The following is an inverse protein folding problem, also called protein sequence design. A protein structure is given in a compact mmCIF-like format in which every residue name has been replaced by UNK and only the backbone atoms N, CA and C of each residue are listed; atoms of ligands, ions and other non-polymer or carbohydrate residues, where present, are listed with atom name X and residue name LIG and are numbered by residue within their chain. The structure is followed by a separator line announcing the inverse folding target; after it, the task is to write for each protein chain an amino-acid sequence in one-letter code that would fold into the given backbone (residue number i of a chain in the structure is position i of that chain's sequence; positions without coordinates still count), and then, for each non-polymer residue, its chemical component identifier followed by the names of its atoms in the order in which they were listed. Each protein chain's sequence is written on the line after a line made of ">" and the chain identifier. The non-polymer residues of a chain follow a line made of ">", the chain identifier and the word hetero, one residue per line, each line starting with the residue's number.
data_IF_254394187908
#
_entry.id   IF_254394187908
#
_cell.length_a   1.000
_cell.length_b   1.000
_cell.length_c   1.000
_cell.angle_alpha   90.00
_cell.angle_beta   90.00
_cell.angle_gamma   90.00
#
_symmetry.space_group_name_H-M   'P 1'
#
loop_
_entity.id
_entity.type
_entity.pdbx_description
1 polymer ?
#
# COMPACT_ATOMS: atom_id res chain seq x y z
N UNK A 1 -18.80 15.83 -10.94
CA UNK A 1 -19.83 17.01 -10.94
C UNK A 1 -19.23 18.09 -10.98
N UNK A 2 -18.26 18.99 -10.36
CA UNK A 2 -17.94 20.12 -10.41
C UNK A 2 -16.81 20.44 -12.06
N UNK A 3 -16.06 19.44 -11.97
CA UNK A 3 -15.72 19.56 -13.19
C UNK A 3 -16.44 19.85 -14.33
N UNK A 4 -17.96 18.73 -14.63
CA UNK A 4 -18.73 19.11 -15.06
C UNK A 4 -19.41 20.47 -15.24
N UNK A 5 -19.74 21.47 -14.19
CA UNK A 5 -20.25 22.17 -14.16
C UNK A 5 -19.09 23.76 -14.77
N UNK A 6 -17.75 23.40 -14.35
CA UNK A 6 -16.98 24.66 -14.61
C UNK A 6 -17.24 24.47 -16.56
N UNK A 7 -17.07 22.65 -16.61
CA UNK A 7 -17.10 22.60 -18.35
C UNK A 7 -18.61 23.42 -19.27
N UNK A 8 -19.79 22.98 -18.14
CA UNK A 8 -20.46 23.70 -18.90
C UNK A 8 -21.00 25.48 -18.81
N UNK A 9 -20.44 25.55 -17.47
CA UNK A 9 -20.62 27.20 -17.10
C UNK A 9 -20.04 28.21 -18.47
N UNK A 10 -19.34 27.78 -19.11
CA UNK A 10 -18.94 28.45 -20.31
C UNK A 10 -20.49 28.76 -21.55
N UNK A 11 -20.93 27.97 -21.60
CA UNK A 11 -22.17 27.77 -22.09
C UNK A 11 -23.35 28.59 -21.19
N UNK A 12 -23.61 29.03 -19.87
CA UNK A 12 -24.79 29.39 -19.68
C UNK A 12 -24.89 30.98 -19.29
N UNK A 13 -25.66 31.72 -19.65
CA UNK A 13 -25.78 32.89 -19.79
C UNK A 13 -26.17 33.29 -18.33
N UNK A 14 -25.56 34.28 -17.83
CA UNK A 14 -25.87 34.84 -16.29
C UNK A 14 -27.24 35.33 -16.53
N UNK A 15 -27.77 36.15 -17.72
CA UNK A 15 -29.12 36.76 -17.86
C UNK A 15 -30.18 36.07 -18.63
N UNK A 16 -30.09 34.77 -18.59
CA UNK A 16 -31.11 34.27 -18.32
C UNK A 16 -31.98 33.74 -17.54
N UNK A 17 -33.58 34.71 -17.75
CA UNK A 17 -34.54 34.93 -16.66
C UNK A 17 -34.48 33.26 -15.65
N UNK A 18 -34.55 32.19 -16.54
CA UNK A 18 -35.22 30.80 -16.16
C UNK A 18 -33.84 30.18 -15.70
N UNK A 19 -32.67 30.92 -15.51
CA UNK A 19 -31.32 30.31 -15.10
C UNK A 19 -30.51 30.75 -13.95
N UNK A 20 -30.92 32.20 -14.36
CA UNK A 20 -29.61 33.23 -13.56
C UNK A 20 -30.11 33.09 -12.02
N UNK A 21 -31.15 32.98 -11.49
CA UNK A 21 -31.22 32.58 -9.96
C UNK A 21 -30.21 30.80 -9.73
N UNK A 22 -30.19 29.92 -10.10
CA UNK A 22 -29.92 28.74 -9.79
C UNK A 22 -28.25 29.30 -10.33
N UNK A 23 -27.80 30.35 -10.40
CA UNK A 23 -26.49 30.09 -10.61
C UNK A 23 -25.37 31.08 -9.55
N UNK A 24 -24.44 29.72 -9.06
CA UNK A 24 -23.59 30.60 -8.15
C UNK A 24 -22.64 32.05 -8.18
N UNK A 25 -23.34 32.67 -7.23
CA UNK A 25 -22.31 33.97 -7.16
C UNK A 25 -21.37 34.08 -7.28
N UNK A 26 -20.16 35.13 -7.83
CA UNK A 26 -18.80 35.07 -7.90
C UNK A 26 -18.41 34.86 -7.14
N UNK A 27 -18.53 35.04 -5.98
CA UNK A 27 -17.75 34.48 -4.86
C UNK A 27 -17.81 33.00 -4.32
N UNK A 28 -18.90 32.53 -4.38
CA UNK A 28 -19.14 31.38 -4.64
C UNK A 28 -18.12 30.15 -5.76
N UNK A 29 -18.88 30.78 -6.88
CA UNK A 29 -17.35 30.30 -8.01
C UNK A 29 -16.20 30.52 -7.98
N UNK A 30 -15.63 31.27 -7.45
CA UNK A 30 -14.46 31.76 -7.05
C UNK A 30 -14.04 30.63 -5.52
N UNK A 31 -14.82 30.38 -4.85
CA UNK A 31 -14.44 29.03 -3.70
C UNK A 31 -14.33 27.53 -4.15
N UNK A 32 -15.77 27.46 -4.85
CA UNK A 32 -15.83 26.31 -6.33
C UNK A 32 -14.16 26.05 -6.75
N UNK A 33 -13.51 27.09 -7.44
CA UNK A 33 -12.32 27.22 -8.07
C UNK A 33 -11.47 26.31 -7.17
N UNK A 34 -11.12 26.95 -6.29
CA UNK A 34 -10.14 26.62 -5.44
C UNK A 34 -10.57 24.63 -4.91
N UNK A 35 -11.73 24.72 -4.13
CA UNK A 35 -12.48 23.76 -4.51
C UNK A 35 -11.99 22.12 -5.16
N UNK A 36 -11.90 22.73 -6.48
CA UNK A 36 -11.77 21.73 -7.55
C UNK A 36 -10.44 21.43 -7.92
N UNK A 37 -9.56 22.64 -7.55
CA UNK A 37 -8.00 22.67 -7.37
C UNK A 37 -7.77 21.22 -6.08
N UNK A 38 -7.99 21.51 -5.47
CA UNK A 38 -7.75 20.61 -3.96
C UNK A 38 -8.22 19.09 -4.26
N UNK A 39 -9.26 18.96 -4.92
CA UNK A 39 -10.14 17.61 -5.34
C UNK A 39 -9.11 17.07 -6.36
N UNK A 40 -8.46 17.57 -7.26
CA UNK A 40 -7.55 17.28 -8.25
C UNK A 40 -6.40 16.78 -7.33
N UNK A 41 -5.92 17.22 -6.57
CA UNK A 41 -4.45 16.36 -6.07
C UNK A 41 -5.15 15.44 -4.72
N UNK A 42 -6.37 15.50 -4.47
CA UNK A 42 -6.85 14.05 -3.54
C UNK A 42 -7.36 12.77 -4.78
N UNK A 43 -7.81 13.65 -6.13
CA UNK A 43 -7.94 12.64 -7.05
C UNK A 43 -6.61 12.00 -7.67
N UNK A 44 -5.38 12.54 -7.80
CA UNK A 44 -4.00 11.86 -8.18
C UNK A 44 -3.81 11.33 -6.61
N UNK A 45 -3.99 11.43 -5.49
CA UNK A 45 -3.59 10.52 -4.66
C UNK A 45 -3.84 9.53 -4.52
N UNK A 46 -5.70 9.29 -4.46
CA UNK A 46 -6.41 8.03 -4.13
C UNK A 46 -6.24 7.18 -5.58
N UNK A 47 -5.93 7.72 -6.83
CA UNK A 47 -5.34 6.66 -7.79
C UNK A 47 -4.04 6.23 -7.82
N UNK A 48 -2.96 7.22 -7.19
CA UNK A 48 -1.50 6.56 -6.68
C UNK A 48 -1.50 5.30 -5.59
N UNK A 49 -2.69 5.26 -4.77
CA UNK A 49 -3.29 4.50 -3.81
C UNK A 49 -3.89 3.07 -4.72
N UNK A 50 -4.23 3.44 -5.22
CA UNK A 50 -4.80 2.17 -5.81
C UNK A 50 -3.73 2.02 -6.71
N UNK A 51 -2.56 2.05 -7.27
CA UNK A 51 -1.54 1.17 -8.09
C UNK A 51 -1.05 0.07 -7.70
N UNK A 52 -0.40 -0.89 -8.08
CA UNK A 52 0.08 -1.92 -7.63
C UNK A 52 1.40 -1.29 -7.15
N UNK A 53 2.34 -2.32 -5.85
CA UNK A 53 3.90 -2.34 -5.47
C UNK A 53 3.80 -1.21 -4.48
N UNK A 54 3.15 -0.10 -4.40
CA UNK A 54 3.08 0.77 -3.16
C UNK A 54 3.19 0.06 -1.90
N UNK A 55 4.05 1.15 -1.52
CA UNK A 55 5.35 0.82 0.02
C UNK A 55 4.10 1.93 0.92
N UNK A 56 3.79 1.30 2.24
CA UNK A 56 3.80 2.18 3.52
C UNK A 56 4.82 3.71 3.32
N UNK A 57 5.48 3.66 3.22
CA UNK A 57 6.43 4.56 3.36
C UNK A 57 5.82 5.66 1.88
N UNK A 58 5.39 5.42 0.95
CA UNK A 58 5.11 5.99 -0.33
C UNK A 58 3.86 6.40 0.18
N UNK A 59 2.42 5.67 0.84
CA UNK A 59 1.53 5.55 0.79
C UNK A 59 1.52 7.17 2.50
N UNK A 60 2.54 6.69 3.48
CA UNK A 60 2.73 8.16 4.31
C UNK A 60 2.84 9.20 3.26
N UNK A 61 3.95 9.45 2.63
CA UNK A 61 4.57 10.54 1.96
C UNK A 61 2.96 10.77 1.24
N UNK A 62 2.40 10.59 0.61
CA UNK A 62 1.22 10.79 0.09
C UNK A 62 0.02 11.27 1.10
N UNK A 63 0.13 10.77 1.95
CA UNK A 63 -1.33 11.44 3.28
C UNK A 63 -0.72 12.40 3.99
N UNK A 64 0.74 12.72 3.86
CA UNK A 64 1.57 13.75 4.65
C UNK A 64 1.21 15.27 3.32
N UNK A 65 1.57 14.83 2.16
CA UNK A 65 1.66 16.07 1.73
C UNK A 65 -0.04 16.63 1.36
N UNK A 66 -1.04 15.34 1.38
CA UNK A 66 -2.74 16.03 1.39
C UNK A 66 -2.67 16.49 2.87
N UNK A 67 -2.07 16.16 3.88
CA UNK A 67 -2.01 17.23 5.06
C UNK A 67 -2.02 18.36 5.18
N UNK A 68 -0.85 18.33 4.23
CA UNK A 68 -0.01 20.28 4.74
C UNK A 68 -0.70 20.92 3.52
N UNK A 69 -1.53 20.48 2.55
CA UNK A 69 -2.72 20.75 1.53
C UNK A 69 -4.12 20.99 2.43
N UNK A 70 -4.50 20.23 3.54
CA UNK A 70 -5.77 20.55 3.88
C UNK A 70 -5.30 19.60 5.36
N UNK A 71 -4.96 21.15 6.49
CA UNK A 71 -4.86 20.49 7.64
C UNK A 71 -5.85 19.37 8.10
N UNK A 72 -7.43 19.57 7.71
CA UNK A 72 -8.22 19.34 8.43
C UNK A 72 -8.32 17.65 7.91
N UNK A 73 -7.64 17.28 7.25
CA UNK A 73 -7.36 15.89 7.14
C UNK A 73 -6.78 15.00 7.75
N UNK A 74 -5.57 15.44 8.61
CA UNK A 74 -4.67 14.75 9.86
C UNK A 74 -5.70 13.84 10.85
N UNK A 75 -7.00 14.27 10.85
CA UNK A 75 -8.09 13.85 11.62
C UNK A 75 -8.17 11.72 10.97
N UNK A 76 -7.38 12.00 10.11
CA UNK A 76 -8.11 10.74 9.54
C UNK A 76 -6.78 10.01 9.06
N UNK A 77 -5.39 10.73 8.29
CA UNK A 77 -4.52 10.69 7.93
C UNK A 77 -3.19 11.02 8.38
N UNK A 78 -3.26 11.79 9.13
CA UNK A 78 -1.79 12.10 10.29
C UNK A 78 -1.61 10.51 10.79
N UNK A 79 0.14 10.13 11.11
CA UNK A 79 0.22 8.85 11.64
C UNK A 79 -0.33 8.53 13.24
N UNK A 80 -0.95 9.76 13.85
CA UNK A 80 -1.41 9.35 14.97
C UNK A 80 -2.91 9.28 14.85
N UNK A 81 -3.46 9.31 14.03
CA UNK A 81 -5.02 9.59 13.67
C UNK A 81 -6.00 8.14 14.51
N UNK A 82 -6.84 8.57 15.04
CA UNK A 82 -7.48 7.28 15.98
C UNK A 82 -8.18 6.19 15.06
N UNK A 83 -7.89 6.04 13.68
CA UNK A 83 -8.41 4.61 12.77
C UNK A 83 -7.03 3.88 12.89
N UNK A 84 -6.07 4.45 12.93
CA UNK A 84 -4.65 3.86 13.08
C UNK A 84 -4.95 2.52 14.24
N UNK A 85 -4.54 1.29 13.84
CA UNK A 85 -4.72 0.28 14.76
C UNK A 85 -3.17 -0.06 15.79
N UNK A 86 -2.14 0.02 14.92
CA UNK A 86 -0.98 0.26 15.87
C UNK A 86 0.13 0.83 14.85
N UNK A 87 -0.07 2.49 15.88
CA UNK A 87 1.11 3.50 15.42
C UNK A 87 2.22 2.90 15.14
N UNK A 88 3.06 2.45 16.80
CA UNK A 88 3.86 1.95 16.59
C UNK A 88 4.52 0.98 15.25
N UNK A 89 3.80 0.22 14.86
CA UNK A 89 3.99 -0.73 13.97
C UNK A 89 3.98 -0.04 12.76
N UNK A 90 3.45 0.81 12.36
CA UNK A 90 2.96 1.73 11.12
C UNK A 90 4.44 2.63 11.05
N UNK A 91 4.55 3.32 11.97
CA UNK A 91 6.16 4.28 12.22
C UNK A 91 7.19 3.26 12.17
N UNK A 92 7.47 2.32 12.83
CA UNK A 92 8.63 1.08 12.53
C UNK A 92 8.81 0.97 11.25
N UNK A 93 7.87 0.48 10.19
CA UNK A 93 7.52 -0.29 8.85
C UNK A 93 7.96 1.19 8.30
N UNK A 94 7.62 2.08 8.92
CA UNK A 94 7.83 3.49 7.73
C UNK A 94 9.73 3.73 7.53
N UNK A 95 10.12 3.63 8.82
CA UNK A 95 11.43 4.19 9.40
C UNK A 95 12.16 3.03 8.81
N UNK A 96 11.83 1.61 8.65
CA UNK A 96 12.63 0.91 8.24
C UNK A 96 12.88 0.97 6.76
N UNK A 97 11.47 0.84 6.00
CA UNK A 97 11.71 1.43 4.38
C UNK A 97 12.44 2.31 4.17
N UNK A 98 12.48 3.58 4.92
CA UNK A 98 13.28 4.90 4.68
C UNK A 98 14.81 4.49 5.01
N UNK A 99 15.11 3.21 5.21
CA UNK A 99 16.49 2.49 5.71
C UNK A 99 16.96 3.33 7.17
N UNK A 100 16.30 3.67 7.81
CA UNK A 100 16.68 4.56 9.32
C UNK A 100 16.48 3.25 10.15
N UNK A 101 16.84 1.95 9.72
CA UNK A 101 16.66 1.05 11.31
C UNK A 101 17.38 0.96 12.62
N UNK A 102 18.48 2.10 12.28
CA UNK A 102 18.52 2.39 13.61
C UNK A 102 18.12 3.67 14.60
N UNK A 103 17.02 3.63 14.16
CA UNK A 103 15.96 4.93 14.70
C UNK A 103 14.88 4.14 15.52
N UNK A 104 14.79 2.82 15.38
CA UNK A 104 13.66 1.47 16.05
C UNK A 104 13.93 2.06 17.46
N UNK A 105 12.74 2.05 17.80
CA UNK A 105 12.67 2.30 19.30
C UNK A 105 12.47 0.89 19.99
N UNK A 106 12.50 0.41 21.34
CA UNK A 106 12.07 -1.30 21.80
C UNK A 106 10.77 -1.60 21.32
N UNK A 107 10.05 -0.70 21.06
CA UNK A 107 8.76 -0.44 21.55
C UNK A 107 8.35 -0.67 19.44
N UNK A 108 8.89 0.22 18.68
CA UNK A 108 9.00 -0.67 17.26
C UNK A 108 9.44 -2.08 16.82
N UNK A 109 10.38 -2.72 17.57
CA UNK A 109 11.45 -3.55 17.55
C UNK A 109 10.21 -4.73 18.16
N UNK A 110 9.40 -4.32 19.10
CA UNK A 110 8.23 -5.51 19.15
C UNK A 110 7.28 -5.39 18.83
N UNK A 111 7.14 -4.21 17.72
CA UNK A 111 6.21 -4.76 16.65
C UNK A 111 6.51 -5.34 15.97
N UNK A 112 7.47 -5.19 15.42
CA UNK A 112 8.08 -6.33 14.16
C UNK A 112 8.47 -7.08 14.24
N UNK A 113 8.18 -7.79 15.76
CA UNK A 113 9.12 -8.96 15.90
C UNK A 113 8.32 -10.29 15.12
N UNK A 114 7.36 -10.65 14.65
CA UNK A 114 6.64 -11.22 13.64
C UNK A 114 7.58 -11.16 12.32
N UNK A 115 8.41 -10.11 11.67
CA UNK A 115 9.24 -9.80 10.47
C UNK A 115 10.12 -9.84 10.83
N UNK A 116 10.63 -10.20 11.88
CA UNK A 116 12.36 -10.36 11.95
C UNK A 116 12.48 -11.79 10.93
N UNK A 117 13.56 -11.30 10.43
CA UNK A 117 14.25 -12.57 9.71
C UNK A 117 14.74 -13.46 11.30
N UNK A 118 14.57 -14.29 11.39
CA UNK A 118 15.01 -15.82 12.56
C UNK A 118 16.16 -15.96 11.60
N UNK A 119 17.34 -15.95 11.75
CA UNK A 119 18.65 -16.48 11.33
C UNK A 119 18.11 -18.18 10.97
N UNK A 120 17.54 -18.26 9.66
CA UNK A 120 17.52 -20.08 9.45
C UNK A 120 18.86 -20.56 9.14
N UNK A 121 19.78 -20.90 9.68
CA UNK A 121 20.64 -21.77 9.47
C UNK A 121 20.37 -22.94 8.66
N UNK A 122 19.81 -22.60 7.51
CA UNK A 122 19.91 -23.79 6.42
C UNK A 122 21.43 -23.92 6.02
N UNK A 123 22.13 -24.41 6.54
CA UNK A 123 23.50 -24.97 6.15
C UNK A 123 22.68 -25.75 5.01
N UNK A 124 22.76 -25.00 3.64
CA UNK A 124 23.01 -25.66 2.57
C UNK A 124 24.20 -26.48 2.77
N UNK A 125 24.61 -27.72 3.26
CA UNK A 125 25.40 -28.47 3.52
C UNK A 125 26.51 -28.64 1.70
N UNK A 126 26.86 -27.76 1.06
CA UNK A 126 28.53 -28.08 0.73
C UNK A 126 29.10 -28.80 1.38
N UNK A 127 29.96 -29.66 0.88
CA UNK A 127 30.94 -30.54 1.39
C UNK A 127 32.13 -29.81 1.80
N UNK A 128 31.95 -29.01 2.83
CA UNK A 128 33.49 -28.76 3.10
C UNK A 128 34.16 -30.06 3.62
N UNK A 129 35.21 -29.85 2.38
CA UNK A 129 36.48 -30.36 2.70
C UNK A 129 37.46 -30.22 3.87
N UNK A 130 38.08 -31.33 4.59
CA UNK A 130 38.70 -30.63 5.76
C UNK A 130 39.93 -30.27 5.63
N UNK A 131 39.89 -28.32 5.97
CA UNK A 131 41.43 -27.98 6.09
C UNK A 131 41.20 -27.49 7.17
N UNK A 132 42.03 -27.34 8.28
CA UNK A 132 41.96 -26.75 10.02
C UNK A 132 42.00 -25.01 8.89
N UNK A 133 41.42 -24.78 10.22
CA UNK A 133 40.98 -22.97 10.19
C UNK A 133 41.90 -22.51 10.53
N UNK A 134 42.68 -21.43 9.80
CA UNK A 134 43.56 -20.92 10.40
C UNK A 134 43.56 -19.57 11.70
N UNK A 135 44.83 -19.44 12.37
CA UNK A 135 44.57 -18.59 13.51
C UNK A 135 44.06 -17.02 12.73
N UNK A 136 44.10 -16.54 12.01
CA UNK A 136 43.74 -15.59 11.65
C UNK A 136 42.23 -15.58 11.24
N UNK A 137 41.59 -16.25 10.42
CA UNK A 137 40.32 -16.57 10.34
C UNK A 137 39.48 -16.72 11.16
N UNK A 138 40.25 -17.36 12.54
CA UNK A 138 38.99 -17.04 13.40
C UNK A 138 39.45 -15.89 14.36
N UNK A 139 40.53 -15.35 13.87
CA UNK A 139 40.51 -13.39 14.72
C UNK A 139 39.87 -12.88 13.80
N UNK A 140 39.21 -12.74 12.32
CA UNK A 140 38.73 -12.41 11.22
C UNK A 140 37.06 -12.36 11.75
N UNK A 141 36.61 -13.86 11.84
CA UNK A 141 35.59 -14.06 12.30
C UNK A 141 34.69 -13.60 13.91
N UNK A 142 35.73 -13.01 14.57
CA UNK A 142 35.33 -12.17 15.78
C UNK A 142 35.11 -10.90 15.72
N UNK A 143 35.75 -10.65 14.67
CA UNK A 143 35.50 -8.77 14.01
C UNK A 143 34.26 -8.52 13.16
N UNK A 144 33.93 -9.74 12.51
CA UNK A 144 32.48 -9.76 11.64
C UNK A 144 31.30 -9.87 12.69
N UNK A 145 31.18 -8.80 14.11
CA UNK A 145 30.10 -8.92 14.46
C UNK A 145 29.96 -7.85 14.80
N UNK A 146 29.61 -6.32 14.00
CA UNK A 146 28.82 -5.80 13.91
C UNK A 146 27.30 -5.65 13.57
N UNK A 147 26.55 -6.40 14.65
CA UNK A 147 25.02 -6.82 13.93
C UNK A 147 24.97 -5.99 12.84
N UNK A 148 25.01 -7.14 11.67
CA UNK A 148 23.95 -6.42 10.50
C UNK A 148 22.51 -6.05 11.07
N UNK A 149 21.81 -4.81 10.45
CA UNK A 149 20.74 -4.56 11.16
C UNK A 149 19.76 -5.45 11.22
N UNK A 150 19.32 -5.73 12.14
CA UNK A 150 18.26 -7.13 12.02
C UNK A 150 17.55 -7.22 10.71
N UNK A 151 17.25 -8.39 10.03
CA UNK A 151 16.94 -8.06 8.71
C UNK A 151 15.28 -8.43 8.55
N UNK A 152 14.67 -7.43 8.51
CA UNK A 152 13.30 -7.69 8.52
C UNK A 152 12.98 -8.34 7.17
N UNK A 153 11.90 -9.17 6.79
CA UNK A 153 11.25 -9.53 5.35
C UNK A 153 10.18 -9.44 5.48
N UNK A 154 9.64 -8.91 4.02
CA UNK A 154 8.05 -9.06 3.42
C UNK A 154 7.61 -7.37 3.54
N UNK A 155 8.18 -6.23 4.09
CA UNK A 155 7.60 -5.47 4.57
C UNK A 155 7.43 -4.51 3.47
N UNK A 156 7.84 -4.91 2.10
CA UNK A 156 7.78 -4.43 0.74
C UNK A 156 6.45 -5.02 0.56
N UNK A 157 5.94 -6.08 0.91
CA UNK A 157 4.85 -7.05 0.74
C UNK A 157 3.49 -6.43 1.18
N UNK A 158 3.61 -5.88 1.99
CA UNK A 158 2.31 -5.30 3.04
C UNK A 158 1.55 -4.17 2.04
N UNK A 159 0.53 -4.87 1.86
CA UNK A 159 0.05 -3.21 1.49
C UNK A 159 -0.62 -2.47 2.06
N UNK A 160 -0.41 -0.84 2.03
CA UNK A 160 -0.80 0.19 2.47
C UNK A 160 -2.04 0.53 2.55
N UNK A 161 -2.74 0.01 1.98
CA UNK A 161 -4.45 0.05 1.41
C UNK A 161 -4.91 -0.87 1.38
N UNK A 162 -6.61 -1.02 1.58
CA UNK A 162 -7.17 -2.31 1.84
C UNK A 162 -7.59 -2.81 0.35
N UNK A 163 -7.10 -1.43 -0.61
CA UNK A 163 -7.49 -1.91 -1.93
C UNK A 163 -7.63 -2.79 -3.20
N UNK A 164 -6.82 -3.66 -2.51
CA UNK A 164 -6.60 -4.54 -2.85
C UNK A 164 -7.67 -5.85 -2.45
N UNK A 165 -8.13 -5.92 -1.60
CA UNK A 165 -9.12 -6.76 -1.06
C UNK A 165 -10.71 -6.41 -1.38
N UNK A 166 -10.50 -5.06 -1.38
CA UNK A 166 -12.06 -4.57 -2.22
C UNK A 166 -12.19 -4.76 -3.32
N UNK A 167 -11.00 -4.73 -4.44
CA UNK A 167 -10.68 -5.22 -5.47
C UNK A 167 -11.22 -6.89 -5.98
N UNK A 168 -10.32 -7.77 -4.81
CA UNK A 168 -10.82 -8.85 -5.06
C UNK A 168 -12.07 -9.34 -4.59
N UNK A 169 -13.14 -8.73 -3.74
CA UNK A 169 -14.12 -8.86 -3.43
C UNK A 169 -15.02 -8.47 -4.26
N UNK A 170 -15.03 -7.42 -5.43
CA UNK A 170 -15.76 -7.00 -6.50
C UNK A 170 -15.48 -8.01 -7.68
N UNK A 171 -14.52 -8.55 -7.92
CA UNK A 171 -14.02 -9.29 -8.81
C UNK A 171 -14.54 -10.92 -8.07
N UNK A 172 -14.79 -11.26 -7.15
CA UNK A 172 -15.31 -12.28 -6.30
C UNK A 172 -16.63 -12.24 -6.93
N UNK A 173 -17.46 -11.15 -6.36
CA UNK A 173 -18.62 -11.01 -6.77
C UNK A 173 -19.35 -10.99 -8.43
N UNK A 174 -18.00 -10.56 -9.22
CA UNK A 174 -18.11 -10.40 -10.24
C UNK A 174 -18.55 -12.17 -11.26
N UNK A 175 -17.68 -13.08 -10.94
CA UNK A 175 -17.37 -14.62 -11.09
C UNK A 175 -18.96 -15.26 -10.02
N UNK A 176 -19.55 -14.33 -9.06
CA UNK A 176 -20.71 -15.00 -8.81
C UNK A 176 -21.63 -14.96 -9.33
N UNK A 177 -21.95 -14.34 -10.56
CA UNK A 177 -23.26 -13.23 -11.28
C UNK A 177 -23.54 -14.12 -12.08
N UNK A 178 -24.92 -14.05 -12.32
CA UNK A 178 -25.80 -14.96 -13.13
C UNK A 178 -25.47 -16.46 -13.89
N UNK A 179 -24.26 -17.46 -13.95
CA UNK A 179 -24.24 -18.74 -14.00
C UNK A 179 -23.92 -19.48 -13.47
N UNK A 180 -23.28 -18.91 -12.55
CA UNK A 180 -22.61 -19.51 -11.25
C UNK A 180 -22.83 -19.29 -9.74
N UNK A 181 -24.01 -19.24 -9.29
CA UNK A 181 -24.34 -19.05 -8.20
C UNK A 181 -24.82 -20.44 -7.10
N UNK A 182 -24.27 -21.50 -8.43
CA UNK A 182 -24.22 -22.66 -7.63
C UNK A 182 -22.68 -23.31 -7.30
N UNK A 183 -21.55 -22.46 -7.68
CA UNK A 183 -20.63 -22.73 -6.61
C UNK A 183 -20.51 -23.28 -5.39
N UNK A 184 -19.98 -24.14 -4.85
CA UNK A 184 -19.40 -24.44 -3.70
C UNK A 184 -18.65 -23.58 -3.04
N UNK A 185 -18.08 -22.74 -2.01
CA UNK A 185 -17.27 -21.91 -1.63
C UNK A 185 -15.79 -22.05 -1.79
N UNK A 186 -15.73 -23.73 -1.71
CA UNK A 186 -14.40 -24.62 -2.42
C UNK A 186 -14.17 -24.46 -3.79
N UNK A 187 -15.31 -24.37 -4.10
CA UNK A 187 -14.99 -24.05 -6.04
C UNK A 187 -14.77 -22.68 -6.35
N UNK A 188 -15.29 -21.64 -5.45
CA UNK A 188 -14.95 -20.12 -5.63
C UNK A 188 -13.35 -19.42 -5.44
N UNK A 189 -13.13 -20.90 -4.29
CA UNK A 189 -11.48 -20.35 -3.29
C UNK A 189 -10.62 -20.71 -4.59
N UNK A 190 -10.68 -21.74 -5.31
CA UNK A 190 -10.26 -22.27 -6.30
C UNK A 190 -10.01 -21.59 -7.37
N UNK A 191 -11.50 -21.23 -7.94
CA UNK A 191 -11.43 -19.91 -9.10
C UNK A 191 -10.71 -18.35 -8.87
N UNK A 192 -10.71 -18.00 -7.59
CA UNK A 192 -10.36 -16.92 -7.24
C UNK A 192 -8.78 -17.00 -7.02
N UNK A 193 -8.23 -18.17 -6.54
CA UNK A 193 -6.66 -18.31 -6.22
C UNK A 193 -6.17 -18.31 -7.51
N UNK A 194 -6.76 -18.66 -7.82
CA UNK A 194 -6.03 -19.44 -9.89
C UNK A 194 -5.93 -17.96 -10.55
N UNK A 195 -7.11 -17.02 -10.63
CA UNK A 195 -7.24 -16.00 -11.34
C UNK A 195 -6.29 -14.61 -10.94
N UNK A 196 -6.48 -14.95 -9.14
CA UNK A 196 -5.11 -13.60 -8.84
C UNK A 196 -3.95 -13.89 -9.29
N UNK A 197 -3.39 -15.17 -8.84
CA UNK A 197 -2.11 -15.40 -9.50
C UNK A 197 -2.23 -15.77 -10.89
N UNK A 198 -2.83 -15.47 -11.50
CA UNK A 198 -2.48 -15.70 -13.01
C UNK A 198 -0.88 -15.44 -13.55
N UNK A 199 -0.36 -14.65 -12.93
CA UNK A 199 0.75 -14.27 -13.45
C UNK A 199 2.10 -15.44 -12.83
N UNK A 200 1.63 -16.26 -11.99
CA UNK A 200 2.90 -17.60 -11.69
C UNK A 200 2.60 -18.70 -12.01
N UNK A 201 1.52 -18.87 -12.60
CA UNK A 201 1.76 -19.81 -13.67
C UNK A 201 1.54 -19.53 -15.01
N UNK A 202 1.50 -20.97 -15.90
CA UNK A 202 1.32 -20.92 -17.61
C UNK A 202 1.05 -22.44 -17.53
N UNK A 203 0.76 -22.76 -19.18
CA UNK A 203 0.36 -23.74 -19.38
C UNK A 203 0.81 -24.93 -19.02
N UNK A 204 2.41 -24.81 -18.97
CA UNK A 204 3.52 -25.73 -18.46
C UNK A 204 3.61 -26.26 -17.33
N UNK A 205 3.39 -25.35 -16.36
CA UNK A 205 2.70 -25.11 -14.67
C UNK A 205 1.64 -25.88 -14.27
N UNK A 206 0.74 -26.14 -15.41
CA UNK A 206 -0.77 -26.61 -15.06
C UNK A 206 -0.30 -28.34 -15.46
N UNK A 207 0.74 -28.16 -16.84
CA UNK A 207 0.86 -29.98 -17.04
C UNK A 207 1.58 -30.48 -16.40
N UNK A 208 2.33 -29.77 -15.14
CA UNK A 208 3.36 -30.63 -14.28
C UNK A 208 2.54 -30.69 -13.22
N UNK A 209 1.28 -30.63 -13.46
CA UNK A 209 0.16 -30.83 -11.88
C UNK A 209 -0.82 -32.06 -12.27
N UNK A 210 -0.88 -32.11 -13.53
CA UNK A 210 -1.86 -33.22 -14.51
C UNK A 210 -1.21 -34.32 -13.96
#
# INVERSE_FOLDING_TARGET
>A
MLERYFRLREFISADEEDIGDFLPSRATHRKLATLLASLRDVESVSKRLQADGLTLLDARDLFDALVEIRPAFANYLAPDADIIHSVAFEEATVKLLAGQATMLTEEDATALEPFKRVPTNVAAAAPSSSSKESFADRVLKRRKVSAEPASYILLHAIPPTSNIVERLFSIARAVLRHELQRLSPMMLEMIMFLKMNSSYYDVATVELCL
#
